data_IF_673718304729
#
_entry.id   IF_673718304729
#
_cell.length_a   1.000
_cell.length_b   1.000
_cell.length_c   1.000
_cell.angle_alpha   90.00
_cell.angle_beta   90.00
_cell.angle_gamma   90.00
#
_symmetry.space_group_name_H-M   'P 1'
#
loop_
_entity.id
_entity.type
_entity.pdbx_description
1 polymer ?
#
# COMPACT_ATOMS: atom_id res chain seq x y z
N UNK A 1 -26.92 -65.44 -2.57
CA UNK A 1 -25.61 -65.21 -3.07
C UNK A 1 -25.66 -63.62 -3.30
N UNK A 2 -24.84 -62.85 -2.03
CA UNK A 2 -24.67 -61.61 -1.02
C UNK A 2 -24.11 -61.09 -2.18
N UNK A 3 -25.07 -59.55 -2.02
CA UNK A 3 -24.96 -58.67 -3.20
C UNK A 3 -24.40 -56.86 -2.36
N UNK A 4 -23.10 -57.17 -2.86
CA UNK A 4 -21.98 -56.27 -1.70
C UNK A 4 -22.63 -54.71 -3.06
N UNK A 5 -22.80 -53.99 -2.60
CA UNK A 5 -23.26 -52.65 -3.22
C UNK A 5 -21.67 -51.67 -2.79
N UNK A 6 -20.64 -51.63 -3.44
CA UNK A 6 -19.69 -50.69 -3.03
C UNK A 6 -20.25 -49.37 -3.67
N UNK A 7 -20.44 -48.74 -2.51
CA UNK A 7 -20.54 -47.18 -2.57
C UNK A 7 -19.57 -46.76 -2.99
N UNK A 8 -19.21 -45.83 -4.49
CA UNK A 8 -17.70 -45.32 -4.32
C UNK A 8 -18.22 -43.67 -3.69
N UNK A 9 -17.79 -43.27 -2.45
CA UNK A 9 -18.15 -42.18 -2.15
C UNK A 9 -16.93 -41.31 -3.13
N UNK A 10 -17.00 -40.60 -4.24
CA UNK A 10 -16.23 -39.55 -4.66
C UNK A 10 -15.35 -38.29 -3.95
N UNK A 11 -15.06 -37.95 -2.93
CA UNK A 11 -14.64 -37.04 -2.29
C UNK A 11 -14.37 -36.03 -3.67
N UNK A 12 -15.09 -35.30 -4.46
CA UNK A 12 -14.71 -34.10 -4.71
C UNK A 12 -13.91 -33.41 -3.68
N UNK A 13 -12.60 -33.09 -3.86
CA UNK A 13 -11.42 -32.48 -3.10
C UNK A 13 -11.51 -30.93 -3.92
N UNK A 14 -12.76 -30.15 -3.25
CA UNK A 14 -12.61 -28.39 -3.55
C UNK A 14 -11.34 -28.31 -3.61
N UNK A 15 -10.74 -27.43 -4.40
CA UNK A 15 -9.19 -27.56 -5.07
C UNK A 15 -9.67 -25.68 -4.34
N UNK A 16 -9.38 -25.83 -3.10
CA UNK A 16 -9.60 -23.96 -2.58
C UNK A 16 -8.51 -23.27 -3.55
N UNK A 17 -9.38 -22.43 -4.26
CA UNK A 17 -8.55 -21.66 -5.31
C UNK A 17 -7.13 -20.89 -3.72
N UNK A 18 -5.72 -21.40 -4.27
CA UNK A 18 -5.05 -20.53 -3.61
C UNK A 18 -4.97 -19.44 -3.93
N UNK A 19 -5.44 -18.43 -3.25
CA UNK A 19 -5.09 -17.07 -3.23
C UNK A 19 -3.90 -16.33 -2.51
N UNK A 20 -3.00 -16.50 -3.85
CA UNK A 20 -1.97 -15.73 -3.96
C UNK A 20 -2.21 -13.80 -3.39
N UNK A 21 -1.01 -13.81 -3.00
CA UNK A 21 -0.83 -12.12 -2.05
C UNK A 21 -0.13 -11.53 -3.05
N UNK A 22 -0.43 -10.28 -4.01
CA UNK A 22 0.54 -9.88 -4.69
C UNK A 22 0.62 -8.33 -4.20
N UNK A 23 1.86 -7.63 -4.40
CA UNK A 23 2.15 -5.82 -4.18
C UNK A 23 2.83 -5.86 -5.41
N UNK A 24 2.84 -4.14 -5.39
CA UNK A 24 3.50 -3.53 -6.29
C UNK A 24 4.20 -2.25 -5.30
N UNK A 25 5.36 -1.72 -5.48
CA UNK A 25 5.24 -0.64 -4.86
C UNK A 25 6.33 0.63 -6.15
N UNK A 26 6.41 1.64 -6.45
CA UNK A 26 6.42 2.65 -7.27
C UNK A 26 7.14 3.27 -6.65
N UNK A 27 8.49 3.30 -7.07
CA UNK A 27 9.57 3.66 -6.10
C UNK A 27 10.19 5.15 -6.97
N UNK A 28 9.59 6.27 -6.70
CA UNK A 28 9.93 7.35 -6.69
C UNK A 28 11.59 7.98 -5.76
N UNK A 29 12.61 8.56 -6.65
CA UNK A 29 13.29 9.12 -5.65
C UNK A 29 13.55 10.61 -5.75
N UNK A 30 14.96 11.07 -5.27
CA UNK A 30 15.43 12.28 -5.88
C UNK A 30 16.12 12.18 -7.10
N UNK A 31 16.36 13.19 -8.11
CA UNK A 31 16.61 13.23 -9.60
C UNK A 31 15.86 12.87 -10.52
N UNK A 32 16.78 11.16 -10.76
CA UNK A 32 16.34 10.21 -11.89
C UNK A 32 16.16 8.74 -11.20
N UNK A 33 16.20 8.80 -10.25
CA UNK A 33 16.22 6.86 -9.57
C UNK A 33 14.52 6.98 -9.49
N UNK A 34 13.93 5.76 -10.09
CA UNK A 34 12.94 5.14 -10.20
C UNK A 34 12.48 4.00 -10.76
N UNK A 35 11.52 3.19 -10.53
CA UNK A 35 11.37 2.08 -9.99
C UNK A 35 10.07 1.43 -10.41
N UNK A 36 9.89 0.34 -10.86
CA UNK A 36 8.50 -0.26 -9.98
C UNK A 36 8.97 -2.25 -9.36
N UNK A 37 8.42 -2.42 -8.15
CA UNK A 37 9.01 -3.63 -7.76
C UNK A 37 7.87 -4.14 -7.44
N UNK A 38 7.60 -5.77 -7.33
CA UNK A 38 6.53 -6.29 -7.59
C UNK A 38 7.17 -7.39 -6.42
N UNK A 39 5.95 -7.64 -5.28
CA UNK A 39 6.05 -8.57 -3.98
C UNK A 39 4.78 -9.70 -4.70
N UNK A 40 5.19 -11.12 -4.22
CA UNK A 40 4.23 -12.15 -4.66
C UNK A 40 4.49 -13.49 -3.47
N UNK A 41 3.54 -13.04 -2.44
CA UNK A 41 3.23 -14.69 -1.47
C UNK A 41 2.20 -15.45 -1.80
N UNK A 42 2.59 -16.90 -2.93
CA UNK A 42 1.28 -17.42 -3.04
C UNK A 42 0.56 -18.07 -1.65
N UNK A 43 1.15 -18.59 -0.83
CA UNK A 43 0.38 -19.24 0.36
C UNK A 43 1.27 -18.23 1.76
N UNK A 44 0.51 -18.50 3.25
CA UNK A 44 1.42 -17.94 4.35
C UNK A 44 2.40 -18.30 4.68
N UNK A 45 3.06 -19.33 4.42
CA UNK A 45 3.96 -20.71 4.70
C UNK A 45 5.21 -20.32 3.49
N UNK A 46 4.70 -19.86 2.44
CA UNK A 46 6.11 -19.49 1.18
C UNK A 46 7.00 -18.49 1.43
N UNK A 47 7.89 -18.56 0.83
CA UNK A 47 8.25 -17.82 0.38
C UNK A 47 8.38 -16.50 -0.21
N UNK A 48 8.66 -15.44 -0.07
CA UNK A 48 8.06 -14.29 -0.67
C UNK A 48 8.86 -14.19 -2.16
N UNK A 49 8.32 -13.54 -3.00
CA UNK A 49 9.29 -12.97 -4.90
C UNK A 49 9.23 -11.55 -4.55
N UNK A 50 10.21 -11.35 -4.90
CA UNK A 50 10.47 -9.69 -5.30
C UNK A 50 11.52 -9.67 -6.63
N UNK A 51 10.66 -9.28 -6.93
CA UNK A 51 10.59 -8.88 -8.75
C UNK A 51 11.12 -7.54 -9.10
N UNK A 52 12.24 -6.77 -9.57
CA UNK A 52 11.95 -5.39 -9.96
C UNK A 52 12.66 -4.89 -10.90
N UNK A 53 12.31 -3.69 -11.43
CA UNK A 53 13.54 -3.01 -12.37
C UNK A 53 13.29 -1.56 -11.47
N UNK A 54 14.67 -1.06 -11.74
CA UNK A 54 15.18 -0.04 -11.21
C UNK A 54 15.64 1.09 -12.44
N UNK A 55 15.69 2.09 -12.97
CA UNK A 55 16.60 2.90 -13.60
C UNK A 55 16.69 4.18 -12.92
N UNK A 56 18.22 4.97 -13.41
CA UNK A 56 18.59 6.07 -13.16
C UNK A 56 19.60 5.92 -12.28
N UNK A 57 19.69 4.70 -11.50
CA UNK A 57 21.34 4.02 -11.05
C UNK A 57 22.65 4.96 -10.87
N UNK A 58 23.54 4.58 -10.38
CA UNK A 58 25.11 4.44 -10.96
C UNK A 58 25.18 3.68 -11.94
N UNK A 59 26.03 3.75 -12.52
CA UNK A 59 25.96 2.72 -13.58
C UNK A 59 27.06 1.68 -13.24
N UNK A 60 27.14 0.22 -13.28
CA UNK A 60 28.11 -1.09 -12.91
C UNK A 60 28.43 -1.19 -11.29
N UNK A 61 27.04 -0.49 -10.50
CA UNK A 61 27.66 -0.17 -9.27
C UNK A 61 26.14 -1.26 -8.26
N UNK A 62 26.43 -1.26 -6.89
CA UNK A 62 25.66 -2.01 -6.59
C UNK A 62 24.82 -1.38 -5.10
N UNK A 63 23.99 -1.22 -5.04
CA UNK A 63 22.75 -0.28 -3.94
C UNK A 63 22.40 -1.32 -2.84
N UNK A 64 22.29 -0.93 -1.85
CA UNK A 64 21.50 -1.34 -0.71
C UNK A 64 19.74 -1.48 -1.01
N UNK A 65 19.38 -2.53 -0.71
CA UNK A 65 17.69 -2.21 -0.91
C UNK A 65 17.20 -3.43 0.26
N UNK A 66 16.48 -2.51 1.07
CA UNK A 66 15.40 -2.58 2.18
C UNK A 66 14.12 -2.19 2.29
N UNK A 67 13.21 -3.35 3.04
CA UNK A 67 11.80 -2.65 3.55
C UNK A 67 12.40 -1.84 4.92
N UNK A 68 11.33 -0.42 4.61
CA UNK A 68 12.07 0.22 5.85
C UNK A 68 10.60 0.06 6.88
N UNK A 69 10.26 0.85 7.98
CA UNK A 69 9.36 0.38 9.17
C UNK A 69 8.16 1.35 8.33
N UNK A 70 8.35 2.41 7.95
CA UNK A 70 7.03 3.03 7.69
C UNK A 70 7.19 3.36 5.77
N UNK A 71 5.81 3.01 5.72
CA UNK A 71 4.95 3.38 3.94
C UNK A 71 5.00 5.08 4.13
N UNK A 72 5.46 6.15 4.82
CA UNK A 72 5.43 7.67 5.41
C UNK A 72 6.51 8.26 4.17
N UNK A 73 6.18 8.89 3.15
CA UNK A 73 6.70 9.27 2.40
C UNK A 73 6.89 10.77 2.31
N UNK A 74 6.23 11.79 3.15
CA UNK A 74 6.02 13.42 3.21
C UNK A 74 7.13 14.06 3.20
N UNK A 75 7.86 13.16 3.86
CA UNK A 75 9.50 14.03 3.73
C UNK A 75 10.54 13.55 2.83
N UNK A 76 10.09 12.73 1.49
CA UNK A 76 10.65 11.84 0.73
C UNK A 76 11.08 10.66 2.13
N UNK A 77 11.95 9.56 1.31
CA UNK A 77 12.37 8.65 1.69
C UNK A 77 13.26 9.14 3.45
N UNK A 78 13.35 9.58 3.53
CA UNK A 78 13.33 10.00 5.04
C UNK A 78 12.53 9.48 5.76
N UNK A 79 11.58 9.79 5.97
CA UNK A 79 10.27 9.17 6.39
C UNK A 79 9.85 7.73 6.63
N UNK A 80 10.73 7.22 5.63
CA UNK A 80 10.36 5.79 5.64
C UNK A 80 10.62 5.36 7.21
N UNK A 81 12.03 6.33 8.42
CA UNK A 81 12.24 5.23 8.90
C UNK A 81 13.22 4.49 9.25
N UNK A 82 13.41 3.50 10.14
CA UNK A 82 14.92 2.68 10.12
C UNK A 82 14.11 1.19 9.04
N UNK A 83 15.22 0.38 8.90
CA UNK A 83 14.78 -0.76 7.93
C UNK A 83 13.73 -1.68 9.01
N UNK A 84 12.86 -2.47 8.87
CA UNK A 84 11.97 -3.19 9.32
C UNK A 84 12.50 -4.11 10.36
N UNK A 85 12.14 -4.10 11.99
CA UNK A 85 12.76 -5.01 12.69
C UNK A 85 12.00 -5.27 13.96
N UNK A 86 10.75 -6.00 13.28
CA UNK A 86 10.12 -6.27 14.65
C UNK A 86 10.75 -7.36 15.62
N UNK A 87 11.91 -7.73 15.73
CA UNK A 87 12.47 -8.51 16.80
C UNK A 87 13.51 -7.53 17.24
N UNK A 88 13.72 -6.59 17.44
CA UNK A 88 15.17 -5.98 17.79
C UNK A 88 16.55 -6.73 17.82
N UNK A 89 16.55 -6.91 16.27
CA UNK A 89 17.85 -7.55 15.73
C UNK A 89 18.57 -6.84 14.90
N UNK A 90 19.78 -7.04 14.99
CA UNK A 90 21.03 -6.24 14.27
C UNK A 90 21.04 -6.42 12.96
N UNK A 91 21.58 -5.56 11.73
CA UNK A 91 21.51 -5.68 10.37
C UNK A 91 22.47 -6.85 10.05
N UNK A 92 21.70 -8.01 9.23
CA UNK A 92 22.80 -8.39 8.14
C UNK A 92 22.03 -8.91 6.97
N UNK A 93 22.94 -9.79 6.19
CA UNK A 93 22.47 -10.26 5.13
C UNK A 93 21.21 -11.15 4.39
N UNK A 94 20.70 -11.14 3.68
CA UNK A 94 19.37 -11.78 3.58
C UNK A 94 19.34 -13.31 3.97
N UNK A 95 20.50 -13.96 4.05
CA UNK A 95 20.96 -15.36 4.06
C UNK A 95 21.19 -15.52 6.16
N UNK A 96 21.20 -14.23 6.92
CA UNK A 96 22.04 -14.63 8.23
C UNK A 96 20.46 -14.97 8.95
N UNK A 97 20.50 -15.33 9.83
CA UNK A 97 19.53 -16.09 10.60
C UNK A 97 19.14 -14.81 11.20
N UNK A 98 19.86 -13.93 12.09
CA UNK A 98 19.88 -12.92 12.74
C UNK A 98 19.99 -11.49 11.84
N UNK A 99 19.11 -11.01 11.74
CA UNK A 99 19.20 -9.88 10.54
C UNK A 99 17.52 -9.29 11.03
N UNK A 100 17.35 -7.75 10.44
CA UNK A 100 15.87 -7.22 10.79
C UNK A 100 15.04 -7.80 8.94
N UNK A 101 13.62 -7.99 9.23
CA UNK A 101 12.79 -8.53 8.52
C UNK A 101 13.16 -7.71 7.31
N UNK A 102 13.75 -6.71 6.96
CA UNK A 102 13.66 -5.50 5.84
C UNK A 102 14.68 -5.65 5.23
N UNK A 103 15.52 -6.75 5.62
CA UNK A 103 17.19 -6.50 5.02
C UNK A 103 17.26 -7.50 4.20
N UNK A 104 17.46 -7.04 2.42
CA UNK A 104 17.18 -7.87 1.64
C UNK A 104 18.96 -7.78 0.24
N UNK A 105 19.43 -7.07 1.28
CA UNK A 105 20.73 -7.29 0.61
C UNK A 105 20.50 -6.07 -0.71
N UNK A 106 21.93 -6.38 -1.58
CA UNK A 106 21.69 -5.30 -2.58
C UNK A 106 21.66 -5.75 -3.98
N UNK A 107 20.88 -4.74 -4.56
CA UNK A 107 20.78 -5.00 -6.24
C UNK A 107 21.52 -4.55 -6.81
N UNK A 108 22.28 -4.89 -8.38
CA UNK A 108 23.13 -4.17 -9.02
C UNK A 108 22.29 -4.09 -10.11
N UNK A 109 22.75 -2.62 -10.46
CA UNK A 109 23.13 -1.70 -12.07
C UNK A 109 24.07 -1.75 -13.02
N UNK A 110 23.49 -2.56 -13.85
CA UNK A 110 24.16 -2.50 -15.31
C UNK A 110 24.82 -1.48 -16.01
N UNK A 111 25.51 -1.12 -16.75
CA UNK A 111 26.48 -0.35 -17.56
C UNK A 111 25.36 1.21 -17.95
N UNK A 112 24.13 1.00 -18.25
CA UNK A 112 22.81 1.78 -18.49
C UNK A 112 22.47 2.82 -16.85
N UNK A 113 22.81 2.02 -15.95
CA UNK A 113 22.30 2.36 -14.43
C UNK A 113 20.80 1.94 -14.56
N UNK A 114 20.82 0.62 -14.22
CA UNK A 114 19.31 -0.23 -14.45
C UNK A 114 19.58 -1.43 -13.88
N UNK A 115 19.22 -1.77 -12.85
CA UNK A 115 19.00 -3.11 -12.14
C UNK A 115 17.73 -3.63 -12.40
N UNK A 116 17.73 -5.02 -12.69
CA UNK A 116 16.82 -5.93 -12.85
C UNK A 116 17.04 -6.72 -12.24
N UNK A 117 15.76 -7.17 -10.89
CA UNK A 117 16.57 -8.33 -10.22
C UNK A 117 15.28 -8.85 -9.43
N UNK A 118 15.28 -10.45 -9.33
CA UNK A 118 14.39 -11.15 -8.87
C UNK A 118 15.07 -11.81 -7.65
N UNK A 119 14.28 -11.53 -6.59
CA UNK A 119 14.68 -12.29 -5.55
C UNK A 119 14.35 -13.11 -4.18
N UNK A 120 14.07 -14.19 -3.43
CA UNK A 120 12.98 -14.38 -2.64
C UNK A 120 13.91 -14.81 -1.01
N UNK A 121 12.83 -14.12 -0.53
CA UNK A 121 12.78 -13.89 1.40
C UNK A 121 12.08 -15.10 2.27
N UNK A 122 12.60 -15.71 3.26
CA UNK A 122 11.85 -16.58 4.36
C UNK A 122 11.32 -15.68 5.21
N UNK A 123 11.93 -14.36 5.47
CA UNK A 123 11.36 -13.43 6.56
C UNK A 123 10.50 -12.76 6.00
N UNK A 124 10.44 -11.78 4.92
CA UNK A 124 9.03 -11.56 4.70
C UNK A 124 7.79 -11.83 4.67
N UNK A 125 6.90 -11.75 4.80
CA UNK A 125 5.77 -11.74 4.34
C UNK A 125 4.44 -10.61 4.30
N UNK A 126 3.96 -10.88 3.06
CA UNK A 126 2.34 -10.22 3.16
C UNK A 126 1.87 -10.43 4.15
N UNK A 127 1.37 -11.40 5.03
CA UNK A 127 0.59 -12.03 6.01
C UNK A 127 0.23 -11.85 7.63
N UNK A 128 -0.63 -11.28 8.35
CA UNK A 128 -0.65 -11.27 9.83
C UNK A 128 0.07 -10.08 10.10
N UNK A 129 0.62 -9.83 11.52
CA UNK A 129 0.80 -8.81 12.11
C UNK A 129 1.96 -8.55 11.51
N UNK A 130 3.21 -8.93 10.88
CA UNK A 130 4.48 -8.58 10.46
C UNK A 130 4.35 -8.04 9.34
N UNK A 131 2.99 -8.37 8.65
CA UNK A 131 3.00 -8.13 7.18
C UNK A 131 3.33 -6.44 6.60
N UNK A 132 4.73 -6.91 5.84
CA UNK A 132 5.22 -5.68 4.78
C UNK A 132 4.13 -4.62 4.26
N UNK A 133 2.82 -5.01 3.97
CA UNK A 133 1.92 -3.96 2.88
C UNK A 133 1.93 -2.97 4.31
N UNK A 134 1.75 -1.52 3.04
CA UNK A 134 1.79 -0.18 3.80
C UNK A 134 2.98 0.06 4.23
N UNK A 135 4.13 -1.16 4.64
CA UNK A 135 5.81 -0.01 4.56
C UNK A 135 6.19 0.12 3.41
N UNK A 136 7.56 0.86 3.07
CA UNK A 136 7.76 1.26 1.82
C UNK A 136 9.18 0.39 1.94
N UNK A 137 9.58 0.21 -0.14
CA UNK A 137 10.62 -0.18 0.19
C UNK A 137 11.83 1.01 0.24
N UNK A 138 12.91 0.20 -0.34
CA UNK A 138 13.81 1.72 -0.37
C UNK A 138 15.09 1.12 -0.95
N UNK A 139 15.79 1.92 -2.03
CA UNK A 139 17.21 2.15 -2.64
C UNK A 139 17.94 3.09 -2.13
N UNK A 140 19.12 2.66 -1.27
CA UNK A 140 20.12 2.87 -0.99
C UNK A 140 21.19 3.48 -2.13
N UNK A 141 22.17 4.55 -1.81
CA UNK A 141 23.51 4.52 -2.80
C UNK A 141 24.64 4.28 -2.53
N UNK A 142 24.49 3.18 -1.81
CA UNK A 142 26.46 2.36 -1.85
C UNK A 142 25.60 1.03 -1.48
N UNK A 143 26.27 0.23 -1.96
CA UNK A 143 26.67 -1.13 -1.31
C UNK A 143 26.38 -1.46 -0.21
N UNK A 144 25.00 -2.55 0.17
CA UNK A 144 25.19 -2.98 1.49
C UNK A 144 26.26 -3.82 2.45
N UNK A 145 27.00 -4.00 3.01
CA UNK A 145 28.10 -4.52 3.84
C UNK A 145 27.79 -5.48 4.79
N UNK A 146 26.49 -5.78 4.84
CA UNK A 146 25.38 -7.19 5.11
C UNK A 146 25.72 -6.95 7.07
N UNK A 147 26.02 -6.29 7.52
CA UNK A 147 26.53 -5.94 8.84
C UNK A 147 28.02 -6.59 9.00
N UNK A 148 29.12 -6.64 8.13
CA UNK A 148 30.25 -7.19 8.18
C UNK A 148 31.58 -6.01 7.81
N UNK A 149 30.88 -4.24 8.46
CA UNK A 149 31.58 -3.77 8.33
C UNK A 149 32.86 -3.78 9.88
N UNK A 150 34.13 -3.30 9.80
CA UNK A 150 34.90 -3.35 10.55
C UNK A 150 35.43 -2.13 11.35
N UNK A 151 36.05 -1.87 12.03
CA UNK A 151 36.94 -0.72 12.69
C UNK A 151 35.90 0.42 13.17
N UNK A 152 35.57 1.70 12.30
CA UNK A 152 35.25 2.68 12.55
C UNK A 152 33.52 2.20 11.99
N UNK A 153 33.77 1.35 10.98
CA UNK A 153 32.04 1.14 10.26
C UNK A 153 31.36 0.36 11.02
N UNK A 154 31.78 -0.56 12.23
CA UNK A 154 31.33 -1.91 12.67
C UNK A 154 29.77 -1.81 13.23
N UNK A 155 29.88 0.19 14.05
CA UNK A 155 28.42 0.23 14.55
C UNK A 155 27.66 0.78 13.74
N UNK A 156 27.35 1.16 12.92
CA UNK A 156 26.59 1.24 11.62
C UNK A 156 26.20 0.32 10.71
N UNK A 157 27.29 -0.37 10.58
CA UNK A 157 27.04 -1.61 9.61
C UNK A 157 26.14 -2.90 10.04
N UNK A 158 26.01 -2.78 11.73
CA UNK A 158 25.00 -3.34 12.24
C UNK A 158 23.95 -2.88 12.37
N UNK A 159 23.64 -1.55 11.78
CA UNK A 159 22.02 -0.95 12.14
C UNK A 159 22.04 -0.77 10.31
N UNK A 160 22.11 -0.47 9.89
CA UNK A 160 22.15 -0.48 8.36
C UNK A 160 22.88 -0.73 6.83
N UNK A 161 24.53 -1.80 6.75
CA UNK A 161 24.69 -2.00 5.87
C UNK A 161 25.66 -1.25 5.89
N UNK A 162 25.86 0.09 5.84
CA UNK A 162 26.49 1.50 5.52
C UNK A 162 26.10 1.92 4.24
N UNK A 163 24.97 1.83 3.57
CA UNK A 163 24.22 1.57 2.84
C UNK A 163 24.17 3.02 2.03
N UNK A 164 24.45 4.20 2.83
CA UNK A 164 24.58 5.80 2.71
C UNK A 164 23.14 6.03 2.53
N UNK A 165 23.00 7.01 1.87
CA UNK A 165 21.83 8.13 1.49
C UNK A 165 21.06 7.33 0.71
N UNK A 166 19.32 7.34 0.94
CA UNK A 166 18.53 6.62 0.22
C UNK A 166 18.22 7.48 -0.87
N UNK A 167 18.22 6.86 -1.95
CA UNK A 167 17.78 7.44 -3.62
C UNK A 167 16.42 7.13 -3.96
N UNK A 168 15.43 6.27 -3.80
CA UNK A 168 14.49 6.13 -4.00
C UNK A 168 13.42 5.66 -3.23
N UNK A 169 12.14 5.14 -3.00
CA UNK A 169 11.36 4.95 -2.10
C UNK A 169 9.95 4.76 -2.91
N UNK A 170 8.82 3.73 -1.92
CA UNK A 170 7.96 3.33 -2.47
C UNK A 170 6.88 2.96 -1.71
N UNK A 171 5.96 2.90 -1.67
CA UNK A 171 5.35 2.03 -0.75
C UNK A 171 4.87 0.90 -0.54
N UNK A 172 5.05 -0.20 -0.54
CA UNK A 172 4.12 -1.70 -0.65
C UNK A 172 2.94 -1.69 -0.42
N UNK A 173 1.79 -1.68 -1.55
CA UNK A 173 0.55 -1.90 -1.67
C UNK A 173 -0.09 -2.94 -1.06
N UNK A 174 -1.58 -2.84 -0.55
CA UNK A 174 -2.40 -4.34 -0.80
C UNK A 174 -3.27 -4.43 -2.53
N UNK A 175 -2.73 -5.21 -3.39
CA UNK A 175 -3.61 -4.92 -4.70
C UNK A 175 -4.46 -6.32 -4.68
N UNK A 176 -5.15 -7.06 -3.67
CA UNK A 176 -6.29 -8.20 -3.21
C UNK A 176 -7.30 -7.95 -3.92
N UNK A 177 -7.89 -8.54 -4.98
CA UNK A 177 -8.90 -9.69 -5.12
C UNK A 177 -8.76 -10.83 -5.37
N UNK A 178 -9.15 -11.56 -4.50
CA UNK A 178 -9.38 -12.98 -4.08
C UNK A 178 -10.17 -13.37 -2.95
N UNK A 179 -10.87 -12.66 -3.14
CA UNK A 179 -12.20 -13.71 -2.06
C UNK A 179 -12.98 -15.15 -2.93
N UNK A 180 -12.76 -16.01 -2.61
CA UNK A 180 -12.79 -17.03 -2.19
C UNK A 180 -12.33 -17.88 -1.41
N UNK A 181 -12.15 -17.64 -0.15
CA UNK A 181 -12.75 -18.00 0.90
C UNK A 181 -12.32 -17.48 2.70
N UNK A 182 -13.15 -17.24 3.43
CA UNK A 182 -12.44 -16.53 4.70
C UNK A 182 -11.70 -17.74 5.38
N UNK A 183 -10.30 -17.06 5.44
CA UNK A 183 -9.96 -17.63 6.90
C UNK A 183 -10.50 -17.78 8.04
N UNK A 184 -11.49 -18.09 9.00
CA UNK A 184 -12.16 -18.47 9.65
C UNK A 184 -10.50 -17.80 11.21
N UNK A 185 -10.98 -16.67 11.51
CA UNK A 185 -9.93 -16.40 12.37
C UNK A 185 -11.16 -15.99 13.78
N UNK A 186 -11.47 -16.67 14.65
CA UNK A 186 -12.16 -16.65 16.18
C UNK A 186 -10.45 -15.71 16.97
N UNK A 187 -10.09 -14.35 16.58
CA UNK A 187 -9.88 -13.89 17.67
C UNK A 187 -10.56 -12.80 19.13
N UNK A 188 -10.37 -13.63 19.85
CA UNK A 188 -10.88 -13.03 21.45
C UNK A 188 -10.34 -11.69 21.37
N UNK A 189 -11.68 -10.82 21.90
CA UNK A 189 -11.91 -9.81 21.74
C UNK A 189 -10.85 -8.48 22.74
N UNK A 190 -10.33 -9.67 23.45
CA UNK A 190 -9.32 -9.27 25.11
C UNK A 190 -8.32 -9.24 24.70
N UNK A 191 -7.47 -8.93 23.96
CA UNK A 191 -6.07 -8.58 24.02
C UNK A 191 -5.31 -8.36 22.45
N UNK A 192 -5.81 -7.14 21.97
CA UNK A 192 -5.09 -6.40 21.11
C UNK A 192 -4.61 -5.15 21.74
N UNK A 193 -3.12 -5.51 21.73
CA UNK A 193 -1.97 -4.25 22.81
C UNK A 193 -2.17 -2.80 21.60
N UNK A 194 -2.38 -2.23 22.00
CA UNK A 194 -2.88 -1.13 21.44
C UNK A 194 -1.40 0.50 20.93
N UNK A 195 -1.23 -0.02 19.55
CA UNK A 195 -0.35 1.14 19.58
C UNK A 195 -1.49 2.33 18.79
N UNK A 196 -1.63 3.48 18.87
CA UNK A 196 -2.23 4.45 17.40
C UNK A 196 -1.40 4.05 16.11
N UNK A 197 -1.53 4.17 14.86
CA UNK A 197 -1.06 3.94 13.58
C UNK A 197 -1.77 5.28 13.32
N UNK A 198 -0.52 6.75 12.93
CA UNK A 198 -0.90 7.29 12.04
C UNK A 198 -0.52 6.39 10.40
N UNK A 199 -1.10 7.18 9.23
CA UNK A 199 -1.22 6.66 8.29
C UNK A 199 -1.05 7.67 7.05
N UNK A 200 -0.23 7.89 6.18
CA UNK A 200 0.17 8.91 4.98
C UNK A 200 0.54 8.41 3.60
N UNK A 201 -0.07 9.18 2.83
CA UNK A 201 0.07 8.77 1.50
C UNK A 201 0.53 9.53 0.45
N UNK A 202 1.33 9.36 -0.32
CA UNK A 202 2.26 10.12 -1.58
C UNK A 202 1.67 9.91 -2.69
N UNK A 203 1.89 11.14 -3.45
CA UNK A 203 0.55 11.48 -4.68
C UNK A 203 0.84 11.56 -5.85
N UNK A 204 0.18 10.81 -6.99
CA UNK A 204 0.97 10.91 -8.20
C UNK A 204 -0.46 11.74 -9.09
N UNK A 205 0.29 12.86 -9.27
CA UNK A 205 -0.06 13.57 -10.32
C UNK A 205 0.48 13.98 -12.19
N UNK A 206 -0.37 12.59 -12.36
CA UNK A 206 -0.06 12.51 -14.39
C UNK A 206 -1.83 12.63 -14.66
N UNK A 207 -1.52 13.99 -15.16
CA UNK A 207 -2.88 14.30 -15.88
C UNK A 207 -2.87 13.87 -17.13
N UNK A 208 -3.61 12.64 -17.94
CA UNK A 208 -4.12 12.77 -19.44
C UNK A 208 -4.65 14.36 -19.92
N UNK A 209 -3.29 15.23 -20.80
CA UNK A 209 -3.84 16.28 -21.33
C UNK A 209 -4.79 17.36 -21.30
N UNK A 210 -5.46 17.90 -20.00
CA UNK A 210 -6.33 19.04 -19.73
C UNK A 210 -5.57 20.24 -19.00
N UNK A 211 -5.33 21.42 -19.27
CA UNK A 211 -5.24 22.54 -18.60
C UNK A 211 -5.24 22.06 -17.00
N UNK A 212 -3.60 22.98 -16.76
CA UNK A 212 -3.00 23.02 -14.83
C UNK A 212 -3.86 23.68 -14.32
N UNK A 213 -5.12 23.24 -14.01
CA UNK A 213 -5.37 23.28 -12.43
C UNK A 213 -6.59 22.28 -12.32
N UNK A 214 -4.84 21.51 -10.74
CA UNK A 214 -5.67 20.03 -10.65
C UNK A 214 -4.82 19.68 -8.67
N UNK A 215 -6.13 19.03 -8.16
CA UNK A 215 -5.50 19.19 -7.15
C UNK A 215 -4.07 18.07 -6.46
N UNK A 216 -3.79 18.83 -5.95
CA UNK A 216 -2.25 17.96 -5.61
C UNK A 216 -2.30 18.14 -3.82
N UNK A 217 -2.75 16.84 -2.80
CA UNK A 217 -2.99 16.66 -2.19
C UNK A 217 -1.51 16.53 -1.28
N UNK A 218 -1.52 17.44 0.07
CA UNK A 218 -0.32 17.71 0.66
C UNK A 218 -0.06 16.66 1.80
N UNK A 219 -0.90 16.69 2.57
CA UNK A 219 -0.71 14.83 3.69
C UNK A 219 -2.45 15.09 4.01
N UNK A 220 -2.80 13.76 3.86
CA UNK A 220 -3.57 13.00 4.65
C UNK A 220 -3.44 11.89 5.75
N UNK A 221 -3.59 12.29 6.48
CA UNK A 221 -3.30 11.42 8.01
C UNK A 221 -5.23 10.60 8.42
N UNK A 222 -4.67 9.32 8.34
CA UNK A 222 -5.97 8.46 9.12
C UNK A 222 -5.38 8.07 10.50
N UNK A 223 -6.01 8.21 11.34
CA UNK A 223 -5.69 8.01 12.29
C UNK A 223 -6.64 7.22 13.47
N UNK A 224 -6.62 6.18 14.24
CA UNK A 224 -7.65 5.42 14.82
C UNK A 224 -6.72 4.23 16.28
N UNK A 225 -7.37 4.91 17.27
CA UNK A 225 -7.43 4.08 18.36
C UNK A 225 -8.28 3.03 18.76
N UNK A 226 -9.46 3.02 18.14
CA UNK A 226 -10.43 2.52 18.39
C UNK A 226 -11.43 2.76 16.77
N UNK A 227 -12.68 2.08 16.58
CA UNK A 227 -13.53 2.69 15.24
C UNK A 227 -13.87 3.87 16.55
N UNK A 228 -14.82 4.91 15.46
CA UNK A 228 -15.24 5.03 13.94
C UNK A 228 -13.46 5.41 13.98
N UNK A 229 -12.80 5.38 12.50
CA UNK A 229 -11.52 5.70 12.46
C UNK A 229 -11.53 7.00 11.65
N UNK A 230 -10.68 7.99 12.20
CA UNK A 230 -10.81 9.50 11.59
C UNK A 230 -9.73 9.82 10.40
N UNK A 231 -9.84 10.26 9.73
CA UNK A 231 -9.32 10.93 8.73
C UNK A 231 -9.58 12.66 8.53
N UNK A 232 -8.22 12.88 8.50
CA UNK A 232 -7.53 14.85 8.76
C UNK A 232 -6.70 14.49 7.80
N UNK A 233 -7.15 15.76 7.08
CA UNK A 233 -6.06 16.16 5.98
C UNK A 233 -6.62 17.07 5.41
N UNK A 234 -5.01 17.71 4.26
CA UNK A 234 -4.75 19.00 3.24
C UNK A 234 -5.00 18.43 2.06
N UNK A 235 -6.09 18.81 1.31
CA UNK A 235 -5.80 18.82 -0.55
C UNK A 235 -5.66 20.20 -0.85
N UNK A 236 -4.69 20.62 -1.52
CA UNK A 236 -4.16 21.73 -1.92
C UNK A 236 -4.68 21.86 -4.09
N UNK A 237 -4.71 22.89 -4.80
CA UNK A 237 -4.93 23.04 -5.74
C UNK A 237 -6.16 22.72 -6.71
N UNK A 238 -7.53 22.58 -5.94
CA UNK A 238 -8.91 22.36 -6.50
C UNK A 238 -8.63 23.92 -7.09
N UNK A 239 -10.12 23.62 -7.81
CA UNK A 239 -10.68 24.83 -8.71
C UNK A 239 -11.10 25.38 -7.44
N UNK A 240 -11.60 26.85 -7.09
CA UNK A 240 -11.71 27.20 -5.72
C UNK A 240 -13.18 27.08 -5.95
N UNK A 241 -14.16 27.16 -4.32
CA UNK A 241 -15.19 26.46 -4.07
C UNK A 241 -15.87 25.45 -4.93
N UNK A 242 -15.01 24.46 -4.87
CA UNK A 242 -15.60 23.63 -5.63
C UNK A 242 -15.97 22.22 -4.52
N UNK A 243 -16.85 21.30 -4.80
CA UNK A 243 -16.34 20.01 -4.15
C UNK A 243 -16.42 18.61 -5.25
N UNK A 244 -15.82 17.51 -4.54
CA UNK A 244 -14.74 16.20 -5.26
C UNK A 244 -15.16 15.50 -4.13
N UNK A 245 -15.89 14.29 -5.20
CA UNK A 245 -15.78 12.73 -4.57
C UNK A 245 -14.51 12.27 -3.76
N UNK A 246 -14.52 11.68 -2.77
CA UNK A 246 -13.22 11.46 -1.92
C UNK A 246 -13.45 10.00 -2.07
N UNK A 247 -12.48 8.87 -1.77
CA UNK A 247 -12.93 7.42 -2.08
C UNK A 247 -11.75 6.81 -1.83
N UNK A 248 -11.71 5.63 -1.14
CA UNK A 248 -10.60 4.37 -0.95
C UNK A 248 -11.12 3.77 -1.96
N UNK A 249 -9.88 3.23 -2.91
CA UNK A 249 -9.77 2.46 -4.16
C UNK A 249 -9.31 1.09 -3.41
N UNK A 250 -9.80 0.02 -4.02
CA UNK A 250 -9.15 -1.54 -4.31
C UNK A 250 -8.01 -1.36 -4.03
N UNK A 251 -7.25 -0.99 -4.85
CA UNK A 251 -5.82 -1.03 -4.98
C UNK A 251 -5.20 -0.12 -4.84
N UNK A 252 -3.99 -0.17 -4.26
CA UNK A 252 -3.27 1.24 -3.92
C UNK A 252 -1.92 1.05 -5.38
N UNK A 253 -2.33 0.11 -6.48
CA UNK A 253 -1.41 0.23 -8.21
C UNK A 253 -1.59 1.58 -7.99
N UNK A 254 -0.51 1.94 -8.35
CA UNK A 254 -0.56 3.76 -9.22
C UNK A 254 0.45 3.10 -10.18
N UNK A 255 0.67 2.49 -10.89
CA UNK A 255 1.54 1.90 -11.90
C UNK A 255 1.27 2.85 -13.80
N UNK A 256 -0.37 2.43 -13.64
CA UNK A 256 -0.86 3.86 -14.66
C UNK A 256 -1.24 4.89 -13.87
N UNK A 257 -0.54 5.85 -13.52
CA UNK A 257 -1.31 6.73 -11.87
C UNK A 257 -2.20 6.35 -11.76
N UNK A 258 -3.54 6.94 -11.30
CA UNK A 258 -4.84 6.59 -10.38
C UNK A 258 -5.33 5.66 -10.99
N UNK A 259 -5.10 5.69 -12.41
CA UNK A 259 -6.23 4.62 -13.28
C UNK A 259 -6.46 2.84 -12.64
N UNK A 260 -4.55 2.70 -12.23
CA UNK A 260 -4.24 1.17 -11.51
C UNK A 260 -5.38 1.19 -10.17
N UNK A 261 -5.79 2.09 -9.66
CA UNK A 261 -6.51 2.05 -8.20
C UNK A 261 -7.72 0.99 -8.03
N UNK A 262 -7.90 0.50 -9.30
CA UNK A 262 -9.22 0.07 -9.66
C UNK A 262 -10.72 0.46 -9.34
N UNK A 263 -11.91 0.14 -8.65
CA UNK A 263 -13.20 0.47 -8.02
C UNK A 263 -12.82 0.77 -7.02
N UNK A 264 -14.12 1.27 -6.33
CA UNK A 264 -14.37 1.87 -5.32
C UNK A 264 -13.90 0.74 -3.92
N UNK A 265 -13.31 0.41 -3.10
CA UNK A 265 -13.28 -0.92 -2.45
C UNK A 265 -14.31 -1.36 -1.31
N UNK A 266 -15.15 -2.09 -2.03
CA UNK A 266 -16.17 -3.03 -1.96
C UNK A 266 -15.78 -4.81 -1.60
N UNK A 267 -15.27 -4.72 -0.59
CA UNK A 267 -15.55 -6.17 0.17
C UNK A 267 -16.53 -6.75 0.43
N UNK A 268 -17.72 -6.51 0.47
CA UNK A 268 -18.92 -7.03 0.81
C UNK A 268 -20.00 -7.26 -0.57
N UNK A 269 -19.46 -6.05 -1.85
CA UNK A 269 -20.41 -6.28 -2.67
C UNK A 269 -21.31 -5.27 -2.82
N UNK A 270 -21.20 -4.66 -1.64
CA UNK A 270 -22.25 -3.64 -1.40
C UNK A 270 -22.56 -2.46 -2.91
N UNK A 271 -24.01 -1.88 -3.13
CA UNK A 271 -24.04 -0.59 -3.51
C UNK A 271 -23.24 0.46 -3.29
N UNK A 272 -23.11 2.01 -4.09
CA UNK A 272 -22.30 2.88 -3.62
C UNK A 272 -23.62 3.56 -3.00
N UNK A 273 -23.29 4.07 -1.64
CA UNK A 273 -24.27 5.09 -0.85
C UNK A 273 -23.21 6.41 -0.29
N UNK A 274 -24.05 6.85 0.60
CA UNK A 274 -23.68 8.08 1.47
C UNK A 274 -22.52 7.20 2.47
N UNK A 275 -21.71 8.32 3.21
CA UNK A 275 -20.93 7.79 4.10
C UNK A 275 -21.85 7.19 5.43
N UNK A 276 -22.68 8.11 5.29
CA UNK A 276 -23.72 7.48 7.01
C UNK A 276 -24.93 6.46 6.60
N UNK A 277 -24.74 6.33 5.60
CA UNK A 277 -25.55 4.97 4.98
C UNK A 277 -25.09 3.91 5.42
N UNK A 278 -25.85 2.53 5.93
CA UNK A 278 -25.06 1.24 6.65
C UNK A 278 -25.06 0.30 5.48
N UNK A 279 -25.64 0.57 3.99
CA UNK A 279 -25.21 -0.66 2.96
C UNK A 279 -24.62 0.38 2.04
N UNK A 280 -23.07 0.80 1.86
CA UNK A 280 -22.51 1.13 0.90
C UNK A 280 -21.04 0.30 0.69
N UNK A 281 -20.12 1.15 -0.05
CA UNK A 281 -19.02 0.80 -0.12
C UNK A 281 -17.92 0.85 1.05
N UNK A 282 -17.24 0.71 1.77
CA UNK A 282 -15.98 0.73 2.83
C UNK A 282 -15.75 1.74 2.41
N UNK A 283 -15.06 1.86 0.60
CA UNK A 283 -14.48 3.11 0.12
C UNK A 283 -15.49 3.98 0.09
N UNK A 284 -17.04 4.37 0.29
CA UNK A 284 -17.34 5.60 -0.03
C UNK A 284 -17.17 6.93 0.95
N UNK A 285 -16.23 7.70 0.77
CA UNK A 285 -16.60 8.68 1.95
C UNK A 285 -16.87 9.91 1.47
N UNK A 286 -18.18 10.02 0.28
CA UNK A 286 -18.61 11.11 -0.29
C UNK A 286 -17.77 12.53 -0.66
N UNK A 287 -17.97 13.59 -0.28
CA UNK A 287 -17.28 14.78 -0.97
C UNK A 287 -16.65 15.19 0.29
N UNK A 288 -15.57 15.99 -0.35
CA UNK A 288 -14.62 17.30 0.41
C UNK A 288 -14.98 18.16 -0.90
N UNK A 289 -14.76 19.45 0.06
CA UNK A 289 -14.97 21.02 -0.26
C UNK A 289 -13.86 21.89 -0.28
N UNK A 290 -13.75 22.50 -1.46
CA UNK A 290 -12.14 23.53 -1.88
C UNK A 290 -13.11 24.31 -1.41
N UNK A 291 -12.36 25.49 -0.61
CA UNK A 291 -12.52 26.63 0.00
C UNK A 291 -11.91 28.07 -1.58
N UNK A 292 -12.46 29.16 -1.10
CA UNK A 292 -11.76 30.32 -2.10
C UNK A 292 -10.90 30.28 -2.29
N UNK A 293 -9.45 29.61 -1.54
CA UNK A 293 -7.95 29.47 -1.89
C UNK A 293 -8.11 28.01 -3.05
N UNK A 294 -8.74 27.61 -3.12
CA UNK A 294 -8.36 25.91 -3.61
C UNK A 294 -7.88 24.99 -2.74
N UNK A 295 -8.37 25.13 -1.37
CA UNK A 295 -7.74 24.11 -0.35
C UNK A 295 -9.10 23.32 0.17
N UNK A 296 -9.10 22.20 0.27
CA UNK A 296 -10.04 21.11 0.70
C UNK A 296 -9.52 20.85 2.27
N UNK A 297 -10.03 21.03 3.64
CA UNK A 297 -9.56 20.90 4.67
C UNK A 297 -10.33 19.19 5.11
N UNK A 298 -9.64 17.93 5.14
CA UNK A 298 -10.76 16.43 5.51
C UNK A 298 -10.64 16.58 7.05
N UNK A 299 -12.10 16.57 7.35
CA UNK A 299 -12.05 15.93 8.35
C UNK A 299 -13.28 14.99 8.85
N UNK A 300 -13.30 13.79 8.52
CA UNK A 300 -14.22 12.46 8.50
C UNK A 300 -13.98 11.74 9.58
N UNK A 301 -15.11 10.96 10.01
CA UNK A 301 -15.30 9.99 11.13
C UNK A 301 -15.86 8.87 10.20
N UNK A 302 -15.98 7.74 10.54
CA UNK A 302 -15.90 6.58 9.45
C UNK A 302 -16.05 5.54 10.35
N UNK A 303 -17.16 4.56 10.33
CA UNK A 303 -17.64 3.74 11.14
C UNK A 303 -17.08 1.66 10.03
N UNK A 304 -16.93 1.90 9.31
CA UNK A 304 -16.43 0.58 8.37
C UNK A 304 -15.10 0.88 7.91
N UNK A 305 -14.40 1.99 7.61
CA UNK A 305 -13.42 2.37 7.58
C UNK A 305 -12.30 1.74 8.73
N UNK A 306 -11.28 0.52 8.09
CA UNK A 306 -10.59 -0.26 9.23
C UNK A 306 -9.12 0.23 8.64
N UNK A 307 -8.19 0.05 10.20
CA UNK A 307 -6.80 -0.02 9.55
C UNK A 307 -5.98 -1.12 10.21
N UNK A 308 -6.50 -2.34 10.36
CA UNK A 308 -6.32 -3.71 10.72
C UNK A 308 -7.40 -4.81 10.52
N UNK A 309 -7.05 -6.10 10.04
CA UNK A 309 -7.56 -6.89 9.82
C UNK A 309 -7.74 -7.04 8.48
N UNK A 310 -8.48 -8.21 7.67
CA UNK A 310 -8.96 -8.65 6.35
C UNK A 310 -9.13 -7.32 5.90
N UNK A 311 -10.01 -6.71 6.35
CA UNK A 311 -10.84 -5.55 5.69
C UNK A 311 -9.51 -4.61 5.95
N UNK A 312 -8.52 -4.33 5.85
CA UNK A 312 -7.70 -3.23 6.41
C UNK A 312 -7.75 -2.52 4.68
N UNK A 313 -7.78 -0.69 5.29
CA UNK A 313 -7.59 -0.16 4.12
C UNK A 313 -6.21 0.25 3.88
N UNK A 314 -5.10 -0.53 4.63
CA UNK A 314 -3.72 -0.29 4.65
C UNK A 314 -3.20 -0.83 3.07
N UNK A 315 -2.26 -0.18 2.44
CA UNK A 315 -2.11 -0.60 1.53
C UNK A 315 -2.73 -0.12 -0.08
N UNK A 316 -3.50 0.36 0.63
CA UNK A 316 -5.04 0.91 -0.49
C UNK A 316 -4.63 2.34 -1.24
N UNK A 317 -5.25 2.47 -2.20
CA UNK A 317 -5.23 4.35 -2.36
C UNK A 317 -6.63 5.04 -1.94
N UNK A 318 -6.15 6.10 -1.69
CA UNK A 318 -7.27 7.21 -1.39
C UNK A 318 -7.06 7.89 -2.93
N UNK A 319 -8.23 8.15 -3.38
CA UNK A 319 -8.87 9.03 -4.99
C UNK A 319 -9.09 9.56 -4.64
N UNK A 320 -9.17 11.35 -5.19
CA UNK A 320 -10.03 12.32 -5.46
C UNK A 320 -10.30 12.48 -6.94
N UNK A 321 -11.97 12.77 -6.85
CA UNK A 321 -12.75 12.79 -8.34
C UNK A 321 -13.12 14.13 -9.00
N UNK A 322 -12.76 14.65 -9.77
CA UNK A 322 -13.33 15.92 -10.49
C UNK A 322 -14.70 16.42 -10.28
N UNK A 323 -15.75 15.63 -10.10
CA UNK A 323 -17.47 15.81 -9.82
C UNK A 323 -17.33 15.53 -8.15
N UNK A 324 -18.25 16.18 -7.60
CA UNK A 324 -18.94 15.45 -6.25
C UNK A 324 -19.34 14.83 -6.57
N UNK A 325 -19.21 13.42 -4.94
CA UNK A 325 -20.02 12.16 -5.38
C UNK A 325 -21.64 12.60 -4.73
N UNK A 326 -22.63 11.84 -5.80
CA UNK A 326 -23.87 12.05 -5.87
C UNK A 326 -24.76 11.12 -4.49
N UNK A 327 -23.24 9.98 -3.62
CA UNK A 327 -23.78 9.25 -3.04
C UNK A 327 -25.08 8.61 -3.37
N UNK A 328 -24.91 7.26 -4.59
CA UNK A 328 -25.72 6.69 -5.34
C UNK A 328 -26.90 6.40 -5.65
N UNK A 329 -27.24 8.13 -5.51
CA UNK A 329 -28.49 9.04 -5.42
C UNK A 329 -29.20 9.37 -6.96
N UNK A 330 -28.16 9.13 -8.32
CA UNK A 330 -28.47 9.11 -9.59
C UNK A 330 -29.26 8.33 -10.26
N UNK A 331 -30.36 9.28 -10.93
CA UNK A 331 -31.84 8.92 -11.70
C UNK A 331 -31.48 8.99 -12.92
N UNK A 332 -32.15 7.65 -13.92
CA UNK A 332 -32.81 7.64 -14.89
C UNK A 332 -31.27 7.35 -15.61
N UNK A 333 -30.49 7.59 -16.80
CA UNK A 333 -29.52 6.88 -17.43
C UNK A 333 -27.97 7.33 -16.22
N UNK A 334 -28.22 7.94 -15.55
CA UNK A 334 -27.06 8.25 -14.07
C UNK A 334 -27.02 6.87 -13.36
N UNK A 335 -27.95 6.33 -13.20
CA UNK A 335 -28.30 5.47 -11.57
C UNK A 335 -27.59 4.24 -11.56
N UNK A 336 -26.80 3.40 -13.00
CA UNK A 336 -26.30 2.76 -13.21
C UNK A 336 -24.59 2.76 -12.33
N UNK A 337 -24.14 3.71 -13.13
CA UNK A 337 -23.37 4.72 -12.71
C UNK A 337 -23.11 4.72 -11.06
N UNK A 338 -24.01 5.81 -10.75
CA UNK A 338 -24.36 6.45 -9.71
C UNK A 338 -24.12 5.33 -8.60
N UNK A 339 -25.14 3.42 -8.77
CA UNK A 339 -24.34 3.03 -7.69
C UNK A 339 -23.40 2.08 -8.09
N UNK A 340 -22.45 2.47 -8.70
CA UNK A 340 -21.34 1.93 -8.57
C UNK A 340 -19.83 2.88 -8.06
N UNK A 341 -19.94 4.01 -8.54
CA UNK A 341 -19.22 4.98 -7.98
C UNK A 341 -19.34 6.44 -8.12
N UNK A 342 -20.71 6.97 -7.54
CA UNK A 342 -21.27 8.23 -7.31
C UNK A 342 -21.30 9.10 -7.96
N UNK A 343 -21.05 8.40 -9.28
CA UNK A 343 -20.88 9.58 -10.34
C UNK A 343 -19.88 10.44 -10.85
N UNK A 344 -18.64 10.49 -9.52
CA UNK A 344 -17.73 11.64 -9.30
C UNK A 344 -16.83 11.67 -10.23
N UNK A 345 -16.45 11.02 -11.25
CA UNK A 345 -16.19 11.55 -12.51
C UNK A 345 -14.82 11.11 -12.66
N UNK A 346 -13.93 11.62 -13.51
CA UNK A 346 -12.66 11.84 -13.55
C UNK A 346 -11.72 11.22 -12.50
N UNK A 347 -10.59 11.10 -11.95
CA UNK A 347 -9.92 10.83 -10.77
C UNK A 347 -8.95 11.59 -11.17
N UNK A 348 -8.97 12.59 -10.22
CA UNK A 348 -7.30 14.19 -10.05
C UNK A 348 -6.24 13.88 -9.30
N UNK A 349 -6.01 12.81 -8.43
CA UNK A 349 -5.09 12.86 -7.74
C UNK A 349 -5.64 11.41 -6.48
N UNK A 350 -3.88 10.85 -6.76
CA UNK A 350 -4.10 9.58 -5.85
C UNK A 350 -3.02 9.57 -4.67
N UNK A 351 -2.89 8.41 -3.84
CA UNK A 351 -2.03 8.26 -3.08
C UNK A 351 -2.42 6.85 -1.90
N UNK A 352 -0.79 5.74 -2.14
CA UNK A 352 -0.88 4.59 -1.33
C UNK A 352 -1.03 5.24 0.50
N UNK A 353 -2.54 4.47 1.14
CA UNK A 353 -2.37 4.54 2.25
C UNK A 353 -0.93 3.78 3.30
N UNK A 354 -0.13 4.38 3.45
CA UNK A 354 1.01 3.68 4.22
C UNK A 354 1.05 4.18 5.76
N UNK A 355 1.80 3.14 6.22
CA UNK A 355 2.30 3.02 7.86
C UNK A 355 3.35 4.57 8.15
N UNK A 356 2.53 5.10 8.80
CA UNK A 356 3.59 6.30 9.38
C UNK A 356 3.77 6.15 10.94
N UNK A 357 4.78 7.13 11.39
CA UNK A 357 5.39 7.10 13.06
C UNK A 357 4.45 8.09 13.55
N UNK A 358 3.75 7.06 14.46
CA UNK A 358 3.11 8.25 15.86
C UNK A 358 3.33 9.59 16.22
#
# INVERSE_FOLDING_TARGET
MIRIKIVAIFFVLSVHGISSMRGVAILNGNETVSGVVWITQRQIRDHVTIEGMITGLKPNSKHGFHIHEFGDLTNGCASAGSHYNPFGKNHGGPKDSDRHIGDLGSITADANGVANFLTYDNKVTLHGKHSVVGRAFVVHELDDDLGRGSGSKKEESLKTGNAGARLACGIIDDPSQHHSDPPHFIVPWNKLQTSSRSVEGKWNSKRDGLDQSGANPVDIDIRSKYDPVTIEGTIIGFKPNTRHGFHIHEFGDLTNGCASAGPHYNPFGENHGAPEDYMRHIGDLGSVRAEANGVANILKNDDQVTLYGKHSVVGRAFVVHDLPDDLGKGTGDKKAESLRTGNAGARLACGVIGIAKD
#
